data_IF_226666148282
#
_entry.id   IF_226666148282
#
_cell.length_a   1.000
_cell.length_b   1.000
_cell.length_c   1.000
_cell.angle_alpha   90.00
_cell.angle_beta   90.00
_cell.angle_gamma   90.00
#
_symmetry.space_group_name_H-M   'P 1'
#
loop_
_entity.id
_entity.type
_entity.pdbx_description
1 polymer ?
#
# COMPACT_ATOMS: atom_id res chain seq x y z
N UNK A 1 10.38 -18.06 -44.96
CA UNK A 1 9.62 -16.93 -45.34
C UNK A 1 9.45 -15.91 -43.95
N UNK A 2 9.22 -14.84 -44.47
CA UNK A 2 8.77 -13.20 -43.98
C UNK A 2 7.71 -13.10 -43.46
N UNK A 3 7.26 -14.21 -42.15
CA UNK A 3 6.03 -14.09 -41.67
C UNK A 3 5.49 -12.85 -41.01
N UNK A 4 4.88 -12.30 -41.93
CA UNK A 4 4.53 -10.54 -41.95
C UNK A 4 3.50 -11.22 -40.79
N UNK A 5 3.23 -9.56 -39.70
CA UNK A 5 2.35 -9.58 -39.12
C UNK A 5 1.69 -10.99 -37.86
N UNK A 6 3.22 -11.08 -37.72
CA UNK A 6 2.84 -12.49 -36.99
C UNK A 6 2.12 -11.86 -35.22
N UNK A 7 2.71 -10.47 -34.88
CA UNK A 7 2.27 -10.54 -33.89
C UNK A 7 0.46 -10.13 -33.43
N UNK A 8 0.41 -9.61 -35.05
CA UNK A 8 -1.55 -9.50 -34.67
C UNK A 8 -2.03 -10.73 -35.21
N UNK A 9 -2.02 -11.80 -35.61
CA UNK A 9 -2.05 -13.66 -36.11
C UNK A 9 -2.19 -13.95 -35.21
N UNK A 10 -1.18 -14.25 -34.11
CA UNK A 10 -1.17 -14.63 -32.88
C UNK A 10 -2.47 -13.74 -31.94
N UNK A 11 -2.59 -12.56 -32.08
CA UNK A 11 -3.34 -11.82 -31.03
C UNK A 11 -4.80 -12.03 -31.38
N UNK A 12 -4.91 -12.33 -32.80
CA UNK A 12 -6.50 -13.39 -33.37
C UNK A 12 -6.83 -14.32 -33.12
N UNK A 13 -5.72 -15.07 -33.11
CA UNK A 13 -5.92 -16.56 -33.15
C UNK A 13 -6.48 -16.87 -31.67
N UNK A 14 -5.53 -16.38 -30.58
CA UNK A 14 -6.14 -16.71 -29.35
C UNK A 14 -6.75 -15.57 -28.64
N UNK A 15 -7.66 -14.71 -29.56
CA UNK A 15 -8.83 -13.91 -28.96
C UNK A 15 -8.05 -13.04 -28.12
N UNK A 16 -6.75 -12.85 -27.98
CA UNK A 16 -6.54 -11.67 -27.04
C UNK A 16 -7.03 -10.43 -26.88
N UNK A 17 -7.84 -9.85 -25.87
CA UNK A 17 -8.29 -8.50 -25.95
C UNK A 17 -6.92 -7.54 -25.93
N UNK A 18 -7.03 -6.57 -26.47
CA UNK A 18 -6.01 -5.64 -26.57
C UNK A 18 -5.92 -4.85 -25.25
N UNK A 19 -7.04 -4.23 -24.75
CA UNK A 19 -6.68 -4.07 -22.87
C UNK A 19 -6.15 -5.21 -22.34
N UNK A 20 -6.23 -6.09 -22.02
CA UNK A 20 -5.07 -7.33 -21.10
C UNK A 20 -3.72 -6.75 -21.59
N UNK A 21 -3.50 -6.93 -23.08
CA UNK A 21 -2.07 -6.81 -23.80
C UNK A 21 -1.66 -5.59 -23.46
N UNK A 22 -2.06 -4.68 -23.56
CA UNK A 22 -1.67 -3.01 -23.05
C UNK A 22 -1.10 -3.20 -21.73
N UNK A 23 -2.14 -3.66 -20.78
CA UNK A 23 -1.51 -3.41 -19.52
C UNK A 23 -0.64 -4.23 -19.31
N UNK A 24 -0.28 -6.11 -19.84
CA UNK A 24 0.41 -6.50 -19.89
C UNK A 24 1.77 -6.38 -19.81
N UNK A 25 1.97 -5.71 -21.21
CA UNK A 25 2.84 -5.41 -21.92
C UNK A 25 3.27 -3.78 -21.27
N UNK A 26 2.55 -3.43 -20.31
CA UNK A 26 2.95 -1.75 -19.91
C UNK A 26 3.22 -0.63 -21.07
N UNK A 27 1.99 -0.81 -22.22
CA UNK A 27 2.12 0.50 -22.81
C UNK A 27 0.75 0.64 -23.53
N UNK A 28 0.77 1.86 -24.31
CA UNK A 28 -0.82 2.41 -24.27
C UNK A 28 -1.65 1.42 -25.68
N UNK A 29 -2.72 1.51 -26.01
CA UNK A 29 -3.58 0.86 -26.65
C UNK A 29 -3.41 0.69 -28.18
N UNK A 30 -2.63 2.16 -28.23
CA UNK A 30 -2.71 3.11 -29.45
C UNK A 30 -0.70 2.10 -29.90
N UNK A 31 -0.28 2.15 -28.98
CA UNK A 31 0.87 1.39 -28.95
C UNK A 31 0.67 0.01 -29.36
N UNK A 32 -0.22 -1.05 -29.01
CA UNK A 32 -0.63 -2.06 -29.30
C UNK A 32 -0.85 -2.66 -30.77
N UNK A 33 -1.98 -0.95 -31.18
CA UNK A 33 -2.04 -1.39 -32.49
C UNK A 33 -1.28 -0.98 -33.66
N UNK A 34 0.17 -0.56 -32.92
CA UNK A 34 1.46 0.03 -34.11
C UNK A 34 1.86 -1.35 -33.66
N UNK A 35 2.11 -2.24 -32.80
CA UNK A 35 2.84 -3.59 -32.80
C UNK A 35 2.53 -4.73 -33.98
N UNK A 36 1.07 -4.69 -33.51
CA UNK A 36 -0.04 -5.32 -34.41
C UNK A 36 -0.09 -5.11 -35.98
N UNK A 37 0.39 -3.89 -36.21
CA UNK A 37 0.51 -3.82 -37.80
C UNK A 37 2.25 -4.03 -38.36
N UNK A 38 2.59 -4.24 -37.39
CA UNK A 38 4.45 -4.31 -37.73
C UNK A 38 4.87 -5.42 -38.64
N UNK A 39 5.59 -5.63 -39.67
CA UNK A 39 5.95 -6.58 -40.76
C UNK A 39 7.01 -7.74 -40.08
N UNK A 40 7.68 -7.10 -39.26
CA UNK A 40 8.64 -8.23 -38.69
C UNK A 40 8.27 -7.77 -37.26
N UNK A 41 8.44 -9.02 -36.35
CA UNK A 41 8.41 -9.48 -34.68
C UNK A 41 9.46 -8.27 -34.38
N UNK A 42 10.72 -8.47 -35.06
CA UNK A 42 12.13 -7.71 -34.47
C UNK A 42 11.81 -6.38 -34.39
N UNK A 43 10.34 -5.15 -34.51
CA UNK A 43 10.50 -4.18 -34.82
C UNK A 43 9.71 -3.63 -33.52
N UNK A 44 9.35 -4.90 -32.40
CA UNK A 44 8.81 -4.45 -31.39
C UNK A 44 9.72 -4.48 -30.65
N UNK A 45 9.98 -3.38 -29.15
CA UNK A 45 10.99 -3.29 -28.54
C UNK A 45 11.67 -4.60 -27.61
N UNK A 46 12.68 -4.74 -27.51
CA UNK A 46 13.01 -5.89 -26.72
C UNK A 46 12.59 -6.59 -25.63
N UNK A 47 12.44 -5.70 -24.86
CA UNK A 47 11.50 -5.43 -23.18
C UNK A 47 10.16 -6.40 -23.78
N UNK A 48 9.36 -5.70 -24.38
CA UNK A 48 8.19 -6.44 -24.89
C UNK A 48 8.27 -7.68 -25.50
N UNK A 49 9.10 -7.74 -26.18
CA UNK A 49 9.58 -9.36 -27.14
C UNK A 49 9.55 -10.48 -26.11
N UNK A 50 10.19 -10.17 -24.83
CA UNK A 50 10.17 -11.13 -24.00
C UNK A 50 9.31 -11.00 -23.25
N UNK A 51 8.48 -10.74 -22.96
CA UNK A 51 6.98 -10.27 -22.23
C UNK A 51 6.19 -11.19 -23.17
N UNK A 52 6.22 -10.55 -24.29
CA UNK A 52 5.21 -11.91 -25.60
C UNK A 52 6.06 -13.16 -25.64
N UNK A 53 7.30 -13.21 -25.71
CA UNK A 53 7.51 -14.85 -25.41
C UNK A 53 7.39 -15.74 -24.24
N UNK A 54 7.51 -14.63 -23.28
CA UNK A 54 7.06 -15.21 -21.90
C UNK A 54 5.38 -15.71 -21.78
N UNK A 55 4.52 -15.04 -22.40
CA UNK A 55 3.07 -14.80 -22.52
C UNK A 55 2.87 -16.26 -23.20
N UNK A 56 3.57 -16.63 -24.51
CA UNK A 56 3.18 -17.88 -24.98
C UNK A 56 4.09 -19.24 -24.97
N UNK A 57 4.96 -18.95 -23.83
CA UNK A 57 5.68 -19.84 -23.52
C UNK A 57 6.88 -19.95 -24.15
N UNK A 58 7.39 -19.46 -25.29
CA UNK A 58 8.45 -19.87 -26.12
C UNK A 58 9.22 -18.73 -26.20
N UNK A 59 10.71 -19.63 -26.98
CA UNK A 59 11.84 -18.63 -26.67
C UNK A 59 12.66 -17.83 -27.91
N UNK A 60 11.60 -18.39 -28.94
CA UNK A 60 11.99 -17.33 -30.50
C UNK A 60 10.81 -16.80 -31.13
N UNK A 61 11.16 -16.06 -32.51
CA UNK A 61 10.19 -16.34 -33.42
C UNK A 61 9.59 -17.31 -34.13
N UNK A 62 10.60 -18.66 -34.31
CA UNK A 62 10.65 -20.04 -35.07
C UNK A 62 9.08 -20.44 -34.09
N UNK A 63 9.67 -20.21 -33.14
CA UNK A 63 8.60 -21.33 -31.90
C UNK A 63 7.40 -20.40 -31.94
N UNK A 64 7.18 -19.14 -31.62
CA UNK A 64 5.89 -18.35 -31.78
C UNK A 64 5.10 -18.86 -33.02
N UNK A 65 5.74 -18.38 -34.36
CA UNK A 65 5.22 -18.62 -35.45
C UNK A 65 4.56 -20.15 -35.64
N UNK A 66 5.22 -21.62 -35.16
CA UNK A 66 4.89 -22.21 -35.13
C UNK A 66 3.15 -22.43 -34.23
N UNK A 67 3.03 -21.67 -33.66
CA UNK A 67 2.00 -21.83 -32.52
C UNK A 67 0.35 -20.96 -34.08
N UNK A 68 1.11 -20.59 -35.33
CA UNK A 68 0.09 -20.69 -36.06
C UNK A 68 -0.35 -21.57 -36.74
N UNK A 69 0.03 -22.46 -37.01
CA UNK A 69 0.27 -23.73 -37.73
C UNK A 69 -0.47 -24.88 -36.94
N UNK A 70 -0.45 -24.60 -35.52
CA UNK A 70 -1.11 -25.61 -34.20
C UNK A 70 -2.79 -25.63 -34.78
N UNK A 71 -3.50 -26.75 -34.85
CA UNK A 71 -4.23 -26.75 -35.24
C UNK A 71 -5.78 -27.45 -33.83
N UNK A 72 -4.37 -28.18 -33.10
CA UNK A 72 -4.82 -29.27 -31.84
C UNK A 72 -5.29 -28.11 -30.54
N UNK A 73 -7.12 -28.63 -30.52
CA UNK A 73 -7.66 -27.36 -29.85
C UNK A 73 -7.50 -28.11 -28.06
N UNK A 74 -7.18 -29.16 -27.97
CA UNK A 74 -6.35 -29.36 -26.28
C UNK A 74 -4.90 -28.11 -25.95
N UNK A 75 -4.85 -28.29 -27.30
CA UNK A 75 -3.00 -27.74 -27.22
C UNK A 75 -3.46 -26.17 -27.39
N UNK A 76 -4.28 -25.28 -28.13
CA UNK A 76 -5.21 -24.13 -28.14
C UNK A 76 -5.91 -23.52 -26.42
N UNK A 77 -6.38 -24.91 -26.32
CA UNK A 77 -7.35 -24.19 -24.67
C UNK A 77 -6.23 -23.95 -23.80
N UNK A 78 -5.05 -25.24 -23.28
CA UNK A 78 -3.91 -24.96 -22.73
C UNK A 78 -2.83 -23.56 -23.04
N UNK A 79 -2.75 -22.57 -23.99
CA UNK A 79 -2.51 -21.84 -24.25
C UNK A 79 -3.21 -20.72 -24.05
N UNK A 80 -4.72 -20.59 -24.15
CA UNK A 80 -5.51 -19.83 -23.80
C UNK A 80 -5.82 -19.94 -22.14
N UNK A 81 -5.68 -21.01 -21.45
CA UNK A 81 -5.60 -20.55 -19.74
C UNK A 81 -4.56 -19.99 -19.43
N UNK A 82 -3.15 -20.10 -19.75
CA UNK A 82 -2.09 -19.57 -19.63
C UNK A 82 -2.21 -18.21 -19.87
N UNK A 83 -2.51 -17.98 -20.72
CA UNK A 83 -3.14 -16.44 -20.64
C UNK A 83 -3.70 -15.73 -20.20
N UNK A 84 -4.70 -15.98 -19.90
CA UNK A 84 -5.84 -15.91 -18.99
C UNK A 84 -5.15 -16.04 -17.74
N UNK A 85 -4.58 -16.90 -17.24
CA UNK A 85 -3.81 -16.80 -15.76
C UNK A 85 -2.93 -15.95 -15.81
N UNK A 86 -2.07 -15.82 -16.65
CA UNK A 86 -1.05 -14.63 -16.83
C UNK A 86 -1.53 -12.98 -16.41
N UNK A 87 -2.97 -12.70 -17.20
CA UNK A 87 -3.37 -11.80 -16.65
C UNK A 87 -4.16 -11.83 -15.74
N UNK A 88 -4.83 -12.76 -15.04
CA UNK A 88 -5.64 -12.47 -13.59
C UNK A 88 -4.26 -12.79 -12.58
N UNK A 89 -3.06 -12.91 -12.51
CA UNK A 89 -1.94 -12.80 -11.46
C UNK A 89 -1.52 -11.21 -11.24
N UNK A 90 -1.79 -10.53 -12.51
CA UNK A 90 -0.97 -9.23 -12.30
C UNK A 90 -2.77 -8.51 -11.51
N UNK A 91 -3.78 -8.95 -11.95
CA UNK A 91 -5.10 -8.30 -10.78
C UNK A 91 -5.07 -8.42 -9.56
N UNK A 92 -4.73 -9.71 -9.23
CA UNK A 92 -4.87 -10.13 -7.44
C UNK A 92 -3.80 -9.69 -6.72
N UNK A 93 -2.49 -9.47 -7.39
CA UNK A 93 -1.41 -9.35 -6.75
C UNK A 93 -1.42 -7.49 -6.46
N UNK A 94 -2.05 -7.22 -7.43
CA UNK A 94 -2.60 -5.46 -7.19
C UNK A 94 -3.50 -4.95 -6.00
N UNK A 95 -4.35 -5.68 -6.51
CA UNK A 95 -5.72 -5.92 -5.35
C UNK A 95 -4.96 -6.03 -3.67
N UNK A 96 -4.08 -7.53 -3.94
CA UNK A 96 -3.72 -7.26 -2.60
C UNK A 96 -2.40 -6.48 -1.54
N UNK A 97 -1.96 -6.08 -2.60
CA UNK A 97 -1.06 -5.43 -1.95
C UNK A 97 -1.39 -3.54 -1.86
N UNK A 98 -2.47 -3.67 -1.97
CA UNK A 98 -3.37 -2.39 -2.24
C UNK A 98 -4.11 -2.65 -0.15
N UNK A 99 -4.77 -3.64 -0.50
CA UNK A 99 -5.45 -4.24 1.00
C UNK A 99 -4.04 -4.25 2.21
N UNK A 100 -3.57 -4.62 2.05
CA UNK A 100 -1.91 -4.75 2.50
C UNK A 100 -1.45 -3.40 3.31
N UNK A 101 -1.03 -2.80 1.89
CA UNK A 101 -0.91 -0.96 2.45
C UNK A 101 -1.64 -0.42 3.09
N UNK A 102 -3.27 -0.14 3.27
CA UNK A 102 -4.58 0.08 3.90
C UNK A 102 -4.22 -0.31 5.25
N UNK A 103 -3.89 -1.52 5.24
CA UNK A 103 -3.63 -2.07 6.70
C UNK A 103 -2.41 -1.69 7.87
N UNK A 104 -1.16 -1.66 6.73
CA UNK A 104 -0.45 -0.89 7.26
C UNK A 104 -0.27 0.67 7.79
N UNK A 105 -0.84 1.19 6.74
CA UNK A 105 -1.59 2.51 7.25
C UNK A 105 -2.22 2.54 8.51
N UNK A 106 -3.14 2.14 8.71
CA UNK A 106 -4.10 2.15 10.17
C UNK A 106 -3.39 1.62 11.03
N UNK A 107 -2.54 0.72 10.84
CA UNK A 107 -1.55 0.61 12.32
C UNK A 107 -0.57 1.74 12.62
N UNK A 108 0.43 2.21 11.19
CA UNK A 108 0.47 3.30 11.43
C UNK A 108 0.34 4.71 12.52
N UNK A 109 -1.15 4.62 11.98
CA UNK A 109 -1.98 5.96 12.64
C UNK A 109 -2.30 5.80 13.95
N UNK A 110 -2.54 4.30 13.93
CA UNK A 110 -2.75 4.23 15.80
C UNK A 110 -1.83 3.86 16.79
N UNK A 111 -0.43 3.55 15.93
CA UNK A 111 0.88 3.39 16.57
C UNK A 111 1.41 4.92 16.89
N UNK A 112 1.00 5.87 16.01
CA UNK A 112 1.37 6.92 15.75
C UNK A 112 0.24 8.12 16.83
N UNK A 113 -1.21 7.72 17.19
CA UNK A 113 -1.76 8.22 17.91
C UNK A 113 -0.85 7.67 19.82
N UNK A 114 -0.97 6.40 19.75
CA UNK A 114 -0.32 6.21 21.02
C UNK A 114 1.14 6.82 21.55
N UNK A 115 1.61 6.60 20.36
CA UNK A 115 3.56 7.70 20.60
C UNK A 115 3.12 9.12 21.22
N UNK A 116 1.98 9.69 20.43
CA UNK A 116 2.05 11.23 20.89
C UNK A 116 1.14 11.25 22.36
N UNK A 117 0.03 10.66 22.92
CA UNK A 117 0.02 10.04 24.10
C UNK A 117 1.17 9.97 25.09
N UNK A 118 1.89 8.94 24.58
CA UNK A 118 3.51 8.61 25.58
C UNK A 118 3.62 9.86 25.81
N UNK A 119 4.06 10.69 24.79
CA UNK A 119 5.01 11.74 25.09
C UNK A 119 4.34 12.89 25.96
N UNK A 120 3.01 12.80 25.99
CA UNK A 120 2.38 13.89 26.71
C UNK A 120 2.73 13.87 28.05
N UNK A 121 2.30 12.21 28.82
CA UNK A 121 2.56 11.62 29.77
C UNK A 121 3.47 11.60 30.15
N UNK A 122 4.76 11.92 28.98
CA UNK A 122 6.27 11.71 29.33
C UNK A 122 6.35 13.10 29.83
N UNK A 123 6.26 14.01 29.22
CA UNK A 123 6.19 15.57 29.48
C UNK A 123 5.44 16.07 30.58
N UNK A 124 4.08 15.60 31.27
CA UNK A 124 3.69 15.40 32.50
C UNK A 124 4.50 15.28 33.78
N UNK A 125 5.19 13.37 33.36
CA UNK A 125 6.09 13.18 34.84
C UNK A 125 7.17 14.08 34.78
N UNK A 126 7.86 14.30 33.31
CA UNK A 126 9.23 15.22 33.91
C UNK A 126 8.56 16.31 34.62
N UNK A 127 7.48 17.09 34.71
CA UNK A 127 7.37 18.02 35.61
C UNK A 127 7.78 17.86 37.21
N UNK A 128 7.89 16.52 37.54
CA UNK A 128 7.81 16.31 38.95
C UNK A 128 9.34 15.64 39.04
N UNK A 129 10.23 15.31 38.03
CA UNK A 129 11.40 14.35 37.80
C UNK A 129 12.48 14.78 39.06
N UNK A 130 12.07 16.19 39.35
CA UNK A 130 12.90 17.19 40.59
C UNK A 130 12.61 16.38 42.49
N UNK A 131 11.23 15.54 42.16
CA UNK A 131 10.86 15.11 43.36
C UNK A 131 11.11 13.45 43.30
N UNK A 132 11.32 12.65 44.72
CA UNK A 132 11.16 11.55 44.95
C UNK A 132 10.48 10.52 44.57
N UNK A 133 10.56 9.51 44.46
CA UNK A 133 9.44 8.78 43.81
C UNK A 133 8.15 8.34 44.71
N UNK A 134 8.60 8.71 46.19
CA UNK A 134 7.28 8.48 47.47
C UNK A 134 6.50 9.91 47.35
N UNK A 135 7.33 11.04 47.27
CA UNK A 135 6.65 12.07 47.28
C UNK A 135 5.38 12.08 46.22
N UNK A 136 6.24 11.40 44.61
CA UNK A 136 5.36 11.99 43.64
C UNK A 136 4.18 11.19 43.71
N UNK A 137 4.02 9.56 44.21
CA UNK A 137 3.00 9.20 44.81
C UNK A 137 2.05 9.50 45.56
N UNK A 138 2.58 10.31 46.73
CA UNK A 138 1.74 10.95 47.81
C UNK A 138 1.15 12.00 47.10
N UNK A 139 1.54 12.67 46.10
CA UNK A 139 0.58 13.98 46.04
C UNK A 139 -0.68 13.25 44.53
N UNK A 140 0.17 12.41 43.71
CA UNK A 140 -0.56 12.35 43.01
C UNK A 140 -1.85 11.15 43.97
N UNK A 141 -1.70 10.34 45.01
CA UNK A 141 -2.46 9.93 45.69
C UNK A 141 -3.87 10.97 46.22
N UNK A 142 -2.93 11.85 46.85
CA UNK A 142 -3.99 13.17 47.33
C UNK A 142 -4.77 13.84 46.16
N UNK A 143 -4.06 14.43 45.22
CA UNK A 143 -5.16 14.88 44.32
C UNK A 143 -5.94 13.77 43.53
N UNK A 144 -5.66 12.93 43.60
CA UNK A 144 -7.17 11.55 43.10
C UNK A 144 -7.80 11.49 43.90
N UNK A 145 -7.26 11.31 45.38
CA UNK A 145 -8.47 11.37 46.37
C UNK A 145 -9.61 12.18 46.52
N UNK A 146 -9.18 13.37 46.26
CA UNK A 146 -9.90 14.72 45.99
C UNK A 146 -10.87 14.47 44.82
N UNK A 147 -10.50 14.22 43.23
CA UNK A 147 -10.63 14.45 42.17
C UNK A 147 -11.91 13.41 41.93
N UNK A 148 -11.73 12.25 42.75
CA UNK A 148 -12.37 10.88 41.88
C UNK A 148 -13.94 10.96 42.56
N UNK A 149 -14.34 11.75 43.04
CA UNK A 149 -15.91 11.96 43.05
C UNK A 149 -16.39 13.21 42.39
N UNK A 150 -15.72 14.24 42.00
CA UNK A 150 -15.87 14.95 41.99
C UNK A 150 -16.26 15.43 39.71
N UNK A 151 -17.39 15.87 39.94
CA UNK A 151 -18.17 16.30 38.39
C UNK A 151 -17.07 17.37 37.51
N UNK A 152 -17.29 17.30 36.60
CA UNK A 152 -16.44 18.12 35.62
C UNK A 152 -16.62 19.96 35.88
N UNK A 153 -17.67 20.30 36.60
CA UNK A 153 -17.61 21.41 37.03
C UNK A 153 -16.54 21.58 38.43
N UNK A 154 -16.81 20.82 38.92
CA UNK A 154 -16.41 20.60 40.73
C UNK A 154 -14.74 20.58 40.41
N UNK A 155 -14.27 19.97 39.16
CA UNK A 155 -13.07 19.40 38.91
C UNK A 155 -12.24 21.27 38.46
N UNK A 156 -13.17 21.67 37.06
CA UNK A 156 -12.85 22.81 36.84
C UNK A 156 -12.59 24.42 38.46
N UNK A 157 -13.46 23.92 39.13
CA UNK A 157 -13.53 25.14 40.07
C UNK A 157 -12.29 24.72 41.03
N UNK A 158 -11.74 23.67 40.95
CA UNK A 158 -10.79 22.70 41.73
C UNK A 158 -9.16 23.32 41.07
N UNK A 159 -9.10 23.22 40.12
CA UNK A 159 -8.16 23.77 39.20
C UNK A 159 -7.97 25.07 39.62
N UNK A 160 -8.81 26.09 39.25
CA UNK A 160 -9.21 27.41 39.36
C UNK A 160 -8.76 27.98 40.88
N UNK A 161 -8.92 26.96 41.71
CA UNK A 161 -8.41 27.33 43.12
C UNK A 161 -6.69 26.76 43.19
N UNK A 162 -6.62 26.11 42.70
CA UNK A 162 -5.37 25.77 42.57
C UNK A 162 -4.00 27.08 41.81
N UNK A 163 -4.55 27.09 40.93
CA UNK A 163 -4.33 28.18 40.25
C UNK A 163 -4.11 29.87 41.07
N UNK A 164 -5.07 29.98 41.75
CA UNK A 164 -5.34 31.05 42.78
C UNK A 164 -4.07 31.21 43.79
N UNK A 165 -4.02 29.74 44.36
CA UNK A 165 -3.05 29.47 45.47
C UNK A 165 -1.47 29.29 44.47
N UNK A 166 -1.60 29.12 43.43
CA UNK A 166 0.09 29.27 43.08
C UNK A 166 0.23 30.31 42.88
N UNK A 167 -0.43 31.43 42.65
CA UNK A 167 -0.48 33.03 42.54
C UNK A 167 0.13 33.63 44.00
N UNK A 168 -0.42 33.31 44.88
CA UNK A 168 -0.28 33.12 46.31
C UNK A 168 0.75 33.05 46.94
N UNK A 169 1.17 31.64 46.94
CA UNK A 169 2.85 31.05 46.90
C UNK A 169 3.70 31.44 46.26
N UNK A 170 3.64 32.18 45.44
CA UNK A 170 5.13 32.45 44.22
C UNK A 170 5.48 34.15 44.85
N UNK A 171 4.06 34.81 45.72
CA UNK A 171 3.74 36.18 45.77
C UNK A 171 4.21 36.04 47.24
N UNK A 172 4.10 35.13 48.21
CA UNK A 172 4.97 34.99 49.60
C UNK A 172 6.14 34.61 49.73
N UNK A 173 6.92 34.00 48.49
CA UNK A 173 8.33 33.80 48.41
C UNK A 173 9.08 35.29 48.15
N UNK A 174 8.44 35.72 47.74
CA UNK A 174 9.38 37.43 47.43
C UNK A 174 9.10 38.49 48.02
N UNK A 175 8.77 38.35 49.77
CA UNK A 175 8.79 39.08 50.55
C UNK A 175 9.33 38.46 51.73
#
# INVERSE_FOLDING_TARGET
MIQSKLFERLVTKFSIKVNDLARYLEVSKATIYNYRNFDSFDQIPNDKQYKIFYLFGKENVNELSRLLDENDKNVLVKYSERIDSIFQDKEEKASHDTIAIETLQKRLNEATAQLDSCRNITAIAMKLEHLDDITKKVIIDKVSEITCEMNSLEIKNFLDYLQVYAVYSKNALRK
#
